data_IF_196395653054
#
_entry.id   IF_196395653054
#
_cell.length_a   1.000
_cell.length_b   1.000
_cell.length_c   1.000
_cell.angle_alpha   90.00
_cell.angle_beta   90.00
_cell.angle_gamma   90.00
#
_symmetry.space_group_name_H-M   'P 1'
#
loop_
_entity.id
_entity.type
_entity.pdbx_description
1 polymer ?
#
# COMPACT_ATOMS: atom_id res chain seq x y z
N UNK A 1 -22.15 -26.84 3.87
CA UNK A 1 -22.06 -26.24 2.77
C UNK A 1 -20.63 -25.93 3.24
N UNK A 2 -19.45 -27.04 3.07
CA UNK A 2 -17.88 -26.43 2.81
C UNK A 2 -17.59 -25.27 2.09
N UNK A 3 -17.31 -24.25 2.25
CA UNK A 3 -16.57 -23.07 1.88
C UNK A 3 -14.55 -24.12 1.10
N UNK A 4 -14.74 -24.04 0.41
CA UNK A 4 -13.10 -24.08 -0.12
C UNK A 4 -12.65 -23.12 0.78
N UNK A 5 -11.18 -23.41 1.91
CA UNK A 5 -10.45 -22.56 2.28
C UNK A 5 -10.04 -21.46 1.33
N UNK A 6 -9.81 -20.49 1.79
CA UNK A 6 -9.58 -19.33 0.52
C UNK A 6 -8.36 -19.48 0.17
N UNK A 7 -8.09 -19.34 -1.55
CA UNK A 7 -7.02 -20.13 -2.59
C UNK A 7 -5.58 -19.06 -1.88
N UNK A 8 -4.54 -19.83 -1.81
CA UNK A 8 -3.40 -19.11 -1.67
C UNK A 8 -3.17 -18.11 -2.50
N UNK A 9 -3.16 -16.44 -2.22
CA UNK A 9 -2.88 -15.35 -3.09
C UNK A 9 -1.69 -15.54 -4.62
N UNK A 10 -1.97 -15.96 -5.68
CA UNK A 10 -0.46 -15.93 -6.65
C UNK A 10 0.54 -14.50 -6.07
N UNK A 11 1.65 -15.45 -6.29
CA UNK A 11 2.68 -14.30 -6.14
C UNK A 11 3.75 -14.33 -7.34
N UNK A 12 3.82 -13.31 -7.83
CA UNK A 12 4.76 -12.92 -9.02
C UNK A 12 5.72 -11.85 -8.19
N UNK A 13 6.97 -11.71 -8.73
CA UNK A 13 8.32 -11.52 -8.70
C UNK A 13 9.31 -10.53 -9.64
N UNK A 14 8.51 -10.31 -10.60
CA UNK A 14 9.04 -9.31 -12.28
C UNK A 14 8.00 -8.80 -12.56
N UNK A 15 8.64 -7.47 -13.00
CA UNK A 15 7.48 -6.83 -13.95
C UNK A 15 6.52 -7.45 -15.16
N UNK A 16 7.65 -8.22 -15.37
CA UNK A 16 7.26 -9.52 -16.79
C UNK A 16 5.99 -10.41 -16.27
N UNK A 17 6.05 -11.11 -15.21
CA UNK A 17 5.49 -12.36 -14.97
C UNK A 17 3.84 -11.35 -14.27
N UNK A 18 4.38 -9.92 -13.42
CA UNK A 18 2.81 -9.63 -13.05
C UNK A 18 2.45 -8.54 -14.39
N UNK A 19 2.75 -8.33 -15.72
CA UNK A 19 2.11 -8.10 -16.73
C UNK A 19 1.48 -9.04 -17.38
N UNK A 20 1.89 -10.46 -17.59
CA UNK A 20 1.36 -11.69 -17.91
C UNK A 20 0.19 -11.59 -17.21
N UNK A 21 0.41 -11.73 -15.44
CA UNK A 21 -1.14 -11.99 -15.42
C UNK A 21 -1.88 -11.04 -15.22
N UNK A 22 -1.91 -9.88 -15.85
CA UNK A 22 -2.73 -8.38 -15.52
C UNK A 22 -2.90 -8.56 -16.86
N UNK A 23 -2.64 -9.02 -17.78
CA UNK A 23 -2.59 -8.72 -19.55
C UNK A 23 -4.15 -8.63 -19.55
N UNK A 24 -4.57 -7.45 -20.15
CA UNK A 24 -6.00 -7.13 -20.87
C UNK A 24 -6.12 -7.69 -22.00
N UNK A 25 -4.73 -8.41 -22.66
CA UNK A 25 -5.66 -9.22 -23.67
C UNK A 25 -5.40 -8.28 -24.95
N UNK A 26 -5.63 -6.82 -25.53
CA UNK A 26 -5.02 -5.95 -26.66
C UNK A 26 -4.19 -5.02 -26.51
N UNK A 27 -3.33 -4.21 -26.85
CA UNK A 27 -2.51 -3.05 -26.45
C UNK A 27 -3.57 -1.59 -26.68
N UNK A 28 -4.04 -1.08 -25.24
CA UNK A 28 -5.19 -0.39 -25.23
C UNK A 28 -6.50 -0.35 -25.38
N UNK A 29 -6.76 -2.29 -25.51
CA UNK A 29 -7.83 -2.75 -25.16
C UNK A 29 -8.67 -1.93 -24.06
N UNK A 30 -9.65 -0.89 -23.62
CA UNK A 30 -10.02 -1.12 -22.14
C UNK A 30 -11.25 -1.90 -22.68
N UNK A 31 -11.18 -3.27 -22.75
CA UNK A 31 -12.06 -4.67 -22.94
C UNK A 31 -13.17 -4.46 -21.84
N UNK A 32 -14.16 -4.07 -21.90
CA UNK A 32 -15.19 -4.17 -20.97
C UNK A 32 -15.37 -5.31 -20.14
N UNK A 33 -14.80 -6.86 -20.92
CA UNK A 33 -14.48 -8.12 -19.98
C UNK A 33 -13.25 -8.44 -19.28
N UNK A 34 -12.41 -7.22 -18.75
CA UNK A 34 -11.40 -6.87 -18.06
C UNK A 34 -11.76 -7.07 -16.61
N UNK A 35 -11.26 -7.62 -15.17
CA UNK A 35 -11.42 -7.70 -13.84
C UNK A 35 -10.74 -6.19 -13.79
N UNK A 36 -12.15 -5.56 -13.10
CA UNK A 36 -11.85 -4.75 -12.12
C UNK A 36 -10.94 -5.02 -11.05
N UNK A 37 -9.44 -3.84 -11.00
CA UNK A 37 -8.83 -3.74 -9.78
C UNK A 37 -8.45 -2.58 -8.41
N UNK A 38 -8.19 -3.19 -7.57
CA UNK A 38 -7.97 -2.51 -6.04
C UNK A 38 -6.38 -2.98 -6.02
N UNK A 39 -5.66 -1.77 -5.74
CA UNK A 39 -4.45 -1.75 -5.21
C UNK A 39 -4.17 -1.32 -3.74
N UNK A 40 -3.12 -2.39 -2.86
CA UNK A 40 -3.05 -2.25 -1.65
C UNK A 40 -1.43 -2.20 -1.83
N UNK A 41 -0.71 -1.11 -1.55
CA UNK A 41 0.90 -0.98 -1.59
C UNK A 41 1.13 -1.00 -0.02
N UNK A 42 2.10 -1.80 0.12
CA UNK A 42 2.90 -2.18 1.53
C UNK A 42 4.26 -2.14 1.32
N UNK A 43 4.97 -2.50 2.41
CA UNK A 43 6.40 -2.99 3.14
C UNK A 43 6.74 -4.03 3.62
N UNK A 44 5.35 -5.10 3.38
CA UNK A 44 5.54 -5.78 4.59
C UNK A 44 5.23 -6.01 6.08
N UNK A 45 5.83 -7.18 7.01
CA UNK A 45 5.58 -6.83 8.21
C UNK A 45 3.85 -6.51 8.29
N UNK A 46 3.08 -7.31 7.72
CA UNK A 46 1.45 -6.51 7.78
C UNK A 46 0.78 -7.01 9.20
N UNK A 47 -0.04 -6.43 9.34
CA UNK A 47 -0.87 -6.30 10.42
C UNK A 47 -2.34 -6.00 10.42
N UNK A 48 -3.66 -6.46 10.87
CA UNK A 48 -4.67 -6.14 11.04
C UNK A 48 -5.09 -4.41 10.65
N UNK A 49 -3.95 -3.12 10.31
CA UNK A 49 -4.25 -2.09 9.40
C UNK A 49 -4.40 -2.31 8.31
N UNK A 50 -3.33 -3.35 7.57
CA UNK A 50 -3.01 -3.83 6.70
C UNK A 50 -4.41 -4.34 5.81
N UNK A 51 -4.70 -5.43 6.98
CA UNK A 51 -5.90 -6.31 6.18
C UNK A 51 -7.20 -5.58 5.80
N UNK A 52 -7.12 -4.31 7.13
CA UNK A 52 -8.58 -3.37 6.60
C UNK A 52 -8.28 -3.13 5.17
N UNK A 53 -7.06 -2.46 5.11
CA UNK A 53 -6.91 -2.08 3.47
C UNK A 53 -7.47 -3.12 2.64
N UNK A 54 -7.17 -3.89 2.81
CA UNK A 54 -7.11 -5.33 1.70
C UNK A 54 -8.74 -5.20 1.44
N UNK A 55 -9.43 -5.58 2.60
CA UNK A 55 -10.82 -5.47 2.88
C UNK A 55 -11.55 -4.45 2.40
N UNK A 56 -11.04 -3.68 2.49
CA UNK A 56 -11.65 -1.94 2.42
C UNK A 56 -11.55 -2.26 0.48
N UNK A 57 -10.68 -2.74 -0.18
CA UNK A 57 -10.00 -2.76 -1.58
C UNK A 57 -11.11 -3.47 -2.44
N UNK A 58 -11.55 -5.11 -1.75
CA UNK A 58 -12.55 -5.82 -2.24
C UNK A 58 -14.10 -5.26 -1.93
N UNK A 59 -14.00 -4.86 -1.02
CA UNK A 59 -15.60 -3.52 -0.64
C UNK A 59 -15.85 -2.36 -1.82
N UNK A 60 -14.81 -1.75 -2.04
CA UNK A 60 -14.84 -1.13 -2.91
C UNK A 60 -15.07 -1.35 -4.04
N UNK A 61 -14.56 -2.53 -4.95
CA UNK A 61 -14.65 -3.44 -6.11
C UNK A 61 -16.02 -3.67 -6.32
N UNK A 62 -16.93 -4.80 -5.10
CA UNK A 62 -17.82 -5.35 -5.35
C UNK A 62 -19.11 -3.41 -5.29
N UNK A 63 -18.52 -2.47 -4.40
CA UNK A 63 -19.87 -1.57 -4.42
C UNK A 63 -19.86 -1.15 -5.67
N UNK A 64 -18.55 -0.61 -6.57
CA UNK A 64 -18.22 0.06 -7.54
C UNK A 64 -18.71 -0.35 -8.52
N UNK A 65 -18.63 -1.76 -8.41
CA UNK A 65 -18.59 -2.61 -10.04
C UNK A 65 -20.33 -3.15 -10.12
N UNK A 66 -20.71 -3.08 -8.71
CA UNK A 66 -22.15 -4.23 -8.34
C UNK A 66 -21.83 -5.67 -8.39
N UNK A 67 -21.12 -6.19 -8.05
CA UNK A 67 -20.52 -7.78 -8.18
C UNK A 67 -21.31 -8.56 -7.63
N UNK A 68 -21.95 -9.61 -8.06
CA UNK A 68 -21.96 -10.95 -7.68
C UNK A 68 -21.37 -11.81 -6.95
N UNK A 69 -19.96 -12.05 -7.97
CA UNK A 69 -19.19 -12.57 -7.15
C UNK A 69 -18.17 -11.77 -6.96
N UNK A 70 -17.11 -12.31 -5.65
CA UNK A 70 -15.77 -11.18 -5.15
C UNK A 70 -14.81 -12.04 -6.24
N UNK A 71 -14.90 -13.27 -7.19
CA UNK A 71 -14.35 -13.57 -8.23
C UNK A 71 -13.98 -12.38 -9.65
N UNK A 72 -14.87 -11.79 -9.71
CA UNK A 72 -15.36 -11.19 -10.63
C UNK A 72 -14.31 -9.44 -10.87
N UNK A 73 -13.05 -9.73 -9.74
CA UNK A 73 -12.16 -8.44 -9.43
C UNK A 73 -10.95 -8.90 -8.56
N UNK A 74 -10.00 -8.81 -9.45
CA UNK A 74 -8.31 -8.75 -8.79
C UNK A 74 -8.28 -7.52 -7.43
N UNK A 75 -8.44 -7.89 -6.44
CA UNK A 75 -7.32 -7.32 -5.01
C UNK A 75 -5.86 -7.76 -5.59
N UNK A 76 -5.07 -6.41 -5.78
CA UNK A 76 -3.79 -6.82 -5.95
C UNK A 76 -3.14 -5.94 -4.29
N UNK A 77 -1.65 -6.70 -3.95
CA UNK A 77 -0.93 -6.34 -2.72
C UNK A 77 0.20 -6.32 -3.74
N UNK A 78 0.82 -4.62 -3.47
CA UNK A 78 2.34 -4.91 -3.47
C UNK A 78 3.40 -5.59 -2.25
N UNK A 79 4.04 -5.89 -2.04
CA UNK A 79 5.14 -6.39 -0.85
C UNK A 79 6.49 -5.71 -1.26
N UNK A 80 6.78 -4.16 -1.47
CA UNK A 80 7.95 -4.00 -1.65
C UNK A 80 8.68 -3.08 -0.32
N UNK A 81 9.56 -3.32 0.10
CA UNK A 81 10.32 -2.12 1.24
C UNK A 81 11.39 -1.31 0.34
N UNK A 82 10.94 0.00 -0.25
CA UNK A 82 11.33 0.54 -1.11
C UNK A 82 12.60 1.54 -0.62
N UNK A 83 13.75 1.36 -0.85
CA UNK A 83 15.07 1.87 -0.46
C UNK A 83 15.18 3.28 -0.70
N UNK A 84 14.71 3.67 -1.52
CA UNK A 84 14.94 5.43 -1.74
C UNK A 84 13.96 6.39 -1.32
N UNK A 85 12.73 5.46 -0.37
CA UNK A 85 12.61 6.48 0.52
C UNK A 85 12.89 6.38 2.03
N UNK A 86 13.88 5.63 1.84
CA UNK A 86 14.31 6.14 3.65
C UNK A 86 15.86 6.82 3.08
N UNK A 87 16.11 7.56 4.38
CA UNK A 87 17.33 8.53 4.37
C UNK A 87 18.23 7.75 5.26
N UNK A 88 19.97 8.02 5.01
CA UNK A 88 21.14 7.70 5.93
C UNK A 88 20.53 7.99 7.21
N UNK A 89 20.68 6.39 7.68
CA UNK A 89 20.62 6.68 9.10
C UNK A 89 19.12 5.77 9.58
N UNK A 90 18.26 6.05 8.79
CA UNK A 90 16.75 5.35 8.71
C UNK A 90 16.24 3.58 9.08
N UNK A 91 16.11 3.34 8.95
CA UNK A 91 15.30 1.80 9.25
C UNK A 91 15.10 0.60 8.45
N UNK A 92 15.72 1.08 7.38
CA UNK A 92 15.85 0.45 5.88
C UNK A 92 16.14 -1.25 5.95
N UNK A 93 17.34 -1.29 6.12
CA UNK A 93 18.56 -2.95 6.48
C UNK A 93 17.76 -3.69 8.10
N UNK A 94 17.03 -3.05 8.79
CA UNK A 94 15.99 -3.24 10.10
C UNK A 94 14.84 -3.54 10.00
N UNK A 95 14.11 -2.70 8.47
CA UNK A 95 12.83 -3.35 8.83
C UNK A 95 12.31 -4.50 8.28
N UNK A 96 11.32 -5.05 9.37
CA UNK A 96 10.73 -6.45 9.22
C UNK A 96 10.77 -7.09 7.79
N UNK A 97 10.75 -8.39 7.21
CA UNK A 97 10.56 -8.88 6.36
C UNK A 97 10.07 -10.15 6.80
N UNK A 98 9.18 -10.06 7.07
CA UNK A 98 8.08 -11.24 7.40
C UNK A 98 7.44 -12.35 5.84
N UNK A 99 7.97 -12.25 5.05
CA UNK A 99 6.49 -12.56 3.73
C UNK A 99 6.26 -13.89 3.71
N UNK A 100 6.40 -15.12 4.83
CA UNK A 100 5.60 -15.72 4.74
C UNK A 100 4.54 -15.98 5.79
N UNK A 101 4.33 -14.80 7.38
CA UNK A 101 3.35 -13.85 7.62
C UNK A 101 2.72 -12.60 7.36
N UNK A 102 3.21 -12.61 6.13
CA UNK A 102 2.57 -11.47 5.10
C UNK A 102 1.71 -12.13 4.19
N UNK A 103 2.06 -13.29 3.67
CA UNK A 103 1.69 -13.97 2.84
C UNK A 103 -0.19 -14.64 3.51
N UNK A 104 0.30 -15.26 4.65
CA UNK A 104 -1.00 -15.68 5.52
C UNK A 104 -2.42 -14.62 5.56
N UNK A 105 -1.51 -13.54 6.00
CA UNK A 105 -2.84 -11.80 5.79
C UNK A 105 -2.89 -11.45 4.94
N UNK A 106 -2.32 -11.50 3.84
CA UNK A 106 -2.69 -11.57 2.81
C UNK A 106 -4.28 -12.69 2.01
N UNK A 107 -3.75 -13.55 2.50
CA UNK A 107 -4.95 -14.77 2.23
C UNK A 107 -6.28 -14.77 2.75
N UNK A 108 -6.19 -14.55 4.19
CA UNK A 108 -7.29 -14.15 5.14
C UNK A 108 -8.00 -12.94 4.90
N UNK A 109 -7.42 -12.07 4.38
CA UNK A 109 -7.91 -11.00 3.92
C UNK A 109 -8.68 -10.73 2.09
N UNK A 110 -8.46 -12.30 1.50
CA UNK A 110 -9.02 -12.67 0.50
C UNK A 110 -8.43 -11.23 -0.87
N UNK A 111 -6.98 -11.64 -0.77
CA UNK A 111 -5.84 -11.08 -1.80
C UNK A 111 -6.00 -12.12 -3.17
N UNK A 112 -5.72 -11.80 -3.80
CA UNK A 112 -5.45 -12.33 -5.29
C UNK A 112 -5.01 -12.29 -5.99
N UNK A 113 -3.70 -11.68 -5.72
CA UNK A 113 -1.97 -10.94 -6.35
C UNK A 113 -1.10 -10.73 -5.20
N UNK A 114 -0.15 -11.60 -5.26
CA UNK A 114 0.66 -10.49 -4.38
C UNK A 114 2.35 -10.54 -5.06
N UNK A 115 2.24 -9.05 -5.55
CA UNK A 115 3.42 -8.60 -6.24
C UNK A 115 4.82 -8.19 -5.45
N UNK A 116 5.87 -9.25 -4.99
CA UNK A 116 7.04 -8.92 -4.65
C UNK A 116 8.07 -9.08 -5.33
N UNK A 117 8.59 -7.73 -5.53
CA UNK A 117 9.37 -7.77 -6.32
C UNK A 117 10.95 -7.32 -5.40
N UNK A 118 12.13 -7.40 -6.12
CA UNK A 118 13.71 -7.30 -5.91
C UNK A 118 13.62 -5.58 -5.87
N UNK A 119 14.85 -5.20 -4.85
CA UNK A 119 15.28 -4.00 -5.32
C UNK A 119 15.41 -3.58 -6.84
N UNK A 120 16.66 -4.43 -7.18
CA UNK A 120 17.05 -4.13 -8.93
C UNK A 120 15.71 -4.43 -9.82
N UNK A 121 14.99 -5.02 -9.57
CA UNK A 121 14.00 -5.17 -10.74
C UNK A 121 12.84 -3.67 -10.51
N UNK A 122 13.03 -3.09 -9.46
CA UNK A 122 12.00 -2.21 -9.17
C UNK A 122 13.04 -0.18 -9.79
N UNK A 123 14.29 -0.52 -9.40
CA UNK A 123 15.40 0.25 -9.74
C UNK A 123 16.43 -0.24 -10.41
N UNK A 124 16.50 -0.82 -11.72
CA UNK A 124 17.83 -1.64 -12.27
C UNK A 124 18.79 -0.71 -12.62
N UNK A 125 20.13 -0.46 -12.58
CA UNK A 125 21.31 0.01 -12.34
C UNK A 125 21.58 1.00 -13.32
N UNK A 126 20.59 0.62 -14.95
CA UNK A 126 20.80 1.10 -15.62
C UNK A 126 19.37 2.21 -15.96
N UNK A 127 18.59 1.94 -14.57
CA UNK A 127 17.51 3.08 -14.58
C UNK A 127 18.18 4.55 -14.47
N UNK A 128 17.28 5.48 -15.82
CA UNK A 128 17.40 6.75 -15.47
C UNK A 128 17.42 7.89 -15.02
N UNK A 129 17.07 7.17 -13.50
CA UNK A 129 16.98 8.25 -11.92
C UNK A 129 15.75 9.55 -12.31
N UNK A 130 14.86 9.13 -13.25
CA UNK A 130 13.40 9.78 -12.90
C UNK A 130 12.70 9.65 -11.87
N UNK A 131 12.57 10.77 -11.42
CA UNK A 131 11.56 11.02 -10.09
C UNK A 131 10.48 11.78 -10.27
N UNK A 132 9.05 11.61 -9.36
CA UNK A 132 8.27 12.34 -8.80
C UNK A 132 8.90 13.22 -8.05
N UNK A 133 8.80 14.73 -8.60
CA UNK A 133 8.67 15.86 -7.57
C UNK A 133 7.48 16.02 -6.94
N UNK A 134 8.05 16.50 -5.60
CA UNK A 134 6.70 16.60 -4.64
C UNK A 134 6.36 17.63 -4.43
N UNK A 135 6.49 18.86 -5.07
CA UNK A 135 5.99 20.11 -4.73
C UNK A 135 6.60 20.93 -3.35
N UNK A 136 6.18 21.63 -3.05
CA UNK A 136 6.21 22.30 -1.45
C UNK A 136 6.15 21.30 -0.22
N UNK A 137 5.24 20.73 -0.69
CA UNK A 137 4.26 19.96 0.20
C UNK A 137 5.43 19.03 0.41
N UNK A 138 5.87 18.58 -0.15
CA UNK A 138 6.79 17.36 0.10
C UNK A 138 8.03 17.61 1.10
N UNK A 139 7.99 18.84 1.48
CA UNK A 139 8.90 19.42 1.95
C UNK A 139 8.64 20.20 3.38
N UNK A 140 7.54 20.30 3.44
CA UNK A 140 6.62 20.28 5.11
C UNK A 140 6.82 19.11 5.84
N UNK A 141 6.39 19.37 6.88
CA UNK A 141 6.02 18.40 8.13
C UNK A 141 6.95 17.18 8.00
N UNK A 142 6.23 15.98 7.76
CA UNK A 142 7.27 14.63 8.38
C UNK A 142 8.47 15.29 7.17
N UNK A 143 7.96 15.75 5.71
CA UNK A 143 9.29 15.64 4.85
C UNK A 143 10.64 17.00 4.93
N UNK A 144 9.88 17.85 6.23
CA UNK A 144 11.40 18.60 6.69
C UNK A 144 12.00 17.98 7.16
N UNK A 145 11.31 16.97 7.92
CA UNK A 145 12.52 15.94 8.83
C UNK A 145 12.62 14.73 8.05
N UNK A 146 12.51 14.51 7.21
CA UNK A 146 13.20 13.11 6.39
C UNK A 146 13.24 13.86 4.68
N UNK A 147 14.44 14.75 3.90
CA UNK A 147 14.50 15.00 3.28
C UNK A 147 14.80 14.15 2.35
N UNK A 148 13.80 14.05 0.71
CA UNK A 148 13.92 13.01 -0.15
C UNK A 148 12.61 11.78 0.03
N UNK A 149 12.02 11.80 1.55
CA UNK A 149 11.22 10.60 1.27
C UNK A 149 10.34 10.55 0.58
N UNK A 150 9.27 11.40 0.31
CA UNK A 150 8.42 11.76 -0.15
C UNK A 150 8.51 11.60 -1.86
N UNK A 151 9.55 11.98 -2.44
CA UNK A 151 9.81 12.11 -3.53
C UNK A 151 9.97 10.37 -3.81
N UNK A 152 10.69 9.78 -2.71
CA UNK A 152 10.84 8.46 -3.01
C UNK A 152 10.24 7.56 -2.87
N UNK A 153 8.78 8.02 -1.77
CA UNK A 153 7.46 7.13 -1.67
C UNK A 153 6.70 7.83 -3.40
N UNK A 154 6.75 8.64 -3.53
CA UNK A 154 5.57 9.54 -5.08
C UNK A 154 6.05 8.88 -6.00
N UNK A 155 7.35 8.46 -6.45
CA UNK A 155 8.23 8.01 -7.50
C UNK A 155 7.60 6.03 -7.42
N UNK A 156 7.78 5.64 -6.35
CA UNK A 156 7.48 4.01 -6.34
C UNK A 156 5.90 3.97 -6.37
N UNK A 157 5.05 4.62 -5.57
CA UNK A 157 3.99 4.41 -6.21
C UNK A 157 3.17 4.57 -7.42
N UNK A 158 3.72 5.62 -7.92
CA UNK A 158 3.36 6.17 -9.40
C UNK A 158 3.89 4.62 -10.29
N UNK A 159 4.96 4.19 -10.42
CA UNK A 159 5.32 2.77 -10.69
C UNK A 159 4.68 1.59 -10.43
N UNK A 160 4.04 1.46 -9.60
CA UNK A 160 3.57 0.27 -9.04
C UNK A 160 1.92 1.06 -9.70
N UNK A 161 1.53 1.92 -9.70
CA UNK A 161 -0.09 2.41 -10.01
C UNK A 161 0.24 2.01 -11.56
N UNK A 162 0.95 2.03 -12.34
CA UNK A 162 1.59 2.18 -13.69
C UNK A 162 1.76 0.97 -14.21
N UNK A 163 2.11 0.02 -13.13
CA UNK A 163 2.26 -1.39 -13.35
C UNK A 163 0.91 -2.16 -13.26
N UNK A 164 0.14 -1.52 -12.17
CA UNK A 164 -1.25 -2.29 -12.41
C UNK A 164 -1.82 -2.45 -12.78
N UNK A 165 -2.13 -0.67 -13.06
CA UNK A 165 -3.23 -0.17 -13.61
C UNK A 165 -4.65 -0.29 -12.77
N UNK A 166 -4.58 -0.18 -11.45
CA UNK A 166 -5.20 -0.59 -10.62
C UNK A 166 -7.08 0.93 -11.33
N UNK A 167 -7.87 0.54 -11.03
CA UNK A 167 -9.17 1.18 -10.58
C UNK A 167 -9.13 2.07 -9.65
N UNK A 168 -8.67 1.60 -8.38
CA UNK A 168 -8.50 2.19 -7.05
C UNK A 168 -7.01 1.83 -6.69
N UNK A 169 -6.40 3.18 -5.49
CA UNK A 169 -5.21 2.33 -4.78
C UNK A 169 -6.11 3.00 -3.33
N UNK A 170 -5.82 1.99 -2.48
CA UNK A 170 -5.98 2.32 -1.16
C UNK A 170 -4.85 2.00 -0.30
N UNK A 171 -5.06 3.42 0.78
CA UNK A 171 -4.24 4.46 1.49
C UNK A 171 -4.80 4.25 2.88
N UNK A 172 -3.84 3.83 3.83
CA UNK A 172 -4.51 4.57 5.05
C UNK A 172 -4.28 6.09 5.29
N UNK A 173 -4.81 6.44 6.19
CA UNK A 173 -4.76 7.76 6.68
C UNK A 173 -4.36 8.39 8.28
N UNK A 174 -3.62 7.10 8.71
CA UNK A 174 -2.44 7.18 9.73
C UNK A 174 -1.49 8.23 8.86
N UNK A 175 -0.98 7.65 7.64
CA UNK A 175 -0.24 8.81 7.00
C UNK A 175 -0.43 9.54 5.59
N UNK A 176 -1.56 10.12 7.03
CA UNK A 176 -2.14 11.62 5.91
C UNK A 176 -1.27 12.61 5.17
N UNK A 177 -0.10 12.59 5.27
CA UNK A 177 0.33 13.77 4.44
C UNK A 177 1.02 12.87 3.30
N UNK A 178 1.41 11.78 3.14
CA UNK A 178 1.67 10.23 1.95
C UNK A 178 0.45 10.70 1.55
N UNK A 179 -0.66 10.62 1.84
CA UNK A 179 -1.98 10.06 1.32
C UNK A 179 -2.83 11.05 0.20
N UNK A 180 -2.42 12.56 0.82
CA UNK A 180 -2.46 14.01 0.30
C UNK A 180 -1.98 13.66 -0.68
N UNK A 181 -0.56 13.79 -0.84
CA UNK A 181 0.75 13.55 -1.58
C UNK A 181 0.57 13.11 -2.71
N UNK A 182 -0.02 11.99 -2.72
CA UNK A 182 -0.41 10.56 -3.84
C UNK A 182 -1.70 11.44 -4.32
N UNK A 183 -2.66 11.65 -3.28
CA UNK A 183 -3.92 12.40 -4.16
C UNK A 183 -3.47 13.49 -4.92
N UNK A 184 -2.75 14.43 -5.31
CA UNK A 184 -2.45 15.20 -5.55
C UNK A 184 -1.54 15.08 -7.15
N UNK A 185 -0.99 14.16 -6.37
CA UNK A 185 0.22 13.40 -7.76
C UNK A 185 -0.88 13.00 -8.70
N UNK A 186 -1.74 12.17 -8.51
CA UNK A 186 -3.04 11.42 -9.08
C UNK A 186 -4.03 12.02 -10.18
N UNK A 187 -4.17 13.34 -9.46
CA UNK A 187 -4.92 14.42 -10.36
C UNK A 187 -4.28 15.53 -11.17
N UNK A 188 -2.47 15.77 -10.71
CA UNK A 188 -1.76 16.67 -11.33
C UNK A 188 -1.61 15.79 -12.37
N UNK A 189 -1.07 14.56 -12.48
CA UNK A 189 -0.53 13.11 -13.80
C UNK A 189 -1.76 13.27 -13.90
N UNK A 190 -3.35 13.53 -14.21
CA UNK A 190 -4.15 12.92 -14.36
C UNK A 190 -4.05 11.54 -14.32
N UNK A 191 -3.77 10.71 -13.46
CA UNK A 191 -3.52 9.16 -13.43
C UNK A 191 -5.30 8.55 -13.71
N UNK A 192 -5.79 7.66 -14.28
CA UNK A 192 -6.91 7.26 -14.25
C UNK A 192 -6.56 6.14 -12.84
N UNK A 193 -6.96 6.81 -12.06
CA UNK A 193 -7.01 6.02 -10.53
C UNK A 193 -7.76 6.60 -9.87
N UNK A 194 -8.41 6.20 -8.82
CA UNK A 194 -9.22 6.64 -7.74
C UNK A 194 -8.53 6.54 -6.20
N UNK A 195 -7.93 7.52 -5.81
CA UNK A 195 -7.15 7.39 -4.27
C UNK A 195 -8.12 7.55 -3.14
N UNK A 196 -8.16 5.80 -2.69
CA UNK A 196 -9.34 6.19 -1.12
C UNK A 196 -8.26 6.04 -0.03
N UNK A 197 -8.76 6.42 0.96
CA UNK A 197 -8.62 6.63 2.27
C UNK A 197 -9.03 5.61 2.50
N UNK A 198 -8.67 4.81 3.93
CA UNK A 198 -8.68 4.08 4.68
C UNK A 198 -8.77 4.62 6.09
N UNK A 199 -9.83 4.39 7.09
CA UNK A 199 -9.48 4.77 8.55
C UNK A 199 -8.64 4.11 9.23
N UNK A 200 -8.10 4.86 9.92
CA UNK A 200 -6.52 4.40 11.09
C UNK A 200 -7.30 3.37 11.77
N UNK A 201 -6.91 1.90 11.43
CA UNK A 201 -7.15 0.74 12.61
C UNK A 201 -5.98 0.96 14.13
N UNK A 202 -6.71 0.94 14.91
CA UNK A 202 -5.78 1.78 16.37
C UNK A 202 -6.36 0.52 17.57
N UNK A 203 -5.33 -0.10 18.10
CA UNK A 203 -5.12 -0.97 18.66
C UNK A 203 -6.73 -0.82 19.99
N UNK A 204 -6.91 -1.90 20.25
CA UNK A 204 -8.39 -1.24 21.57
C UNK A 204 -7.95 -1.53 22.82
N UNK A 205 -8.57 -0.97 22.92
CA UNK A 205 -8.52 -0.32 24.97
C UNK A 205 -7.47 1.19 25.03
N UNK A 206 -6.63 0.53 24.12
CA UNK A 206 -5.34 1.80 24.55
C UNK A 206 -5.41 3.18 22.89
N UNK A 207 -6.31 2.95 22.06
CA UNK A 207 -6.38 3.54 21.15
C UNK A 207 -5.30 4.03 20.00
N UNK A 208 -4.04 3.26 20.29
CA UNK A 208 -2.77 3.53 19.66
C UNK A 208 -2.93 2.81 18.26
N UNK A 209 -2.41 3.95 17.26
CA UNK A 209 -2.72 3.64 15.46
C UNK A 209 -1.38 2.15 15.67
N UNK A 210 -1.82 1.02 14.48
CA UNK A 210 -1.49 0.34 14.45
C UNK A 210 -0.32 0.42 13.56
N UNK A 211 1.13 -0.03 13.50
CA UNK A 211 1.91 0.28 12.65
C UNK A 211 2.94 -0.99 12.93
N UNK A 212 3.54 -1.52 12.18
CA UNK A 212 4.65 -2.34 12.17
C UNK A 212 6.23 -2.17 12.71
N UNK A 213 6.55 -1.08 13.10
CA UNK A 213 7.04 0.02 14.29
C UNK A 213 6.86 -0.19 15.43
N UNK A 214 5.83 -0.82 15.52
CA UNK A 214 5.07 -1.19 16.92
C UNK A 214 6.05 -2.44 17.74
N UNK A 215 6.39 -2.97 16.77
CA UNK A 215 7.48 -4.52 17.25
C UNK A 215 8.48 -3.88 18.05
N UNK A 216 9.01 -2.92 17.46
CA UNK A 216 10.33 -2.03 18.38
C UNK A 216 9.98 -1.50 19.42
N UNK A 217 9.13 -1.16 19.74
CA UNK A 217 8.41 -0.71 21.24
C UNK A 217 8.82 -2.17 22.48
N UNK A 218 9.74 -1.93 23.55
CA UNK A 218 9.30 -2.21 24.74
C UNK A 218 8.03 -2.03 25.44
N UNK A 219 7.91 -2.74 26.52
CA UNK A 219 6.59 -2.54 27.24
C UNK A 219 6.46 -1.53 27.86
N UNK A 220 7.36 -0.99 28.46
CA UNK A 220 7.45 0.77 28.70
C UNK A 220 7.56 1.67 27.89
N UNK A 221 7.79 1.35 26.87
CA UNK A 221 8.05 2.40 25.75
C UNK A 221 6.19 2.48 24.91
N UNK A 222 5.94 0.88 24.51
CA UNK A 222 4.78 0.74 24.36
C UNK A 222 3.43 1.64 25.62
N UNK A 223 3.29 1.42 26.74
CA UNK A 223 3.01 2.15 28.05
C UNK A 223 3.06 3.62 27.51
N UNK A 224 4.53 4.37 27.75
CA UNK A 224 4.23 5.74 26.74
C UNK A 224 3.59 6.08 25.61
N UNK A 225 3.74 5.30 24.80
CA UNK A 225 3.54 5.72 23.42
C UNK A 225 1.93 5.38 23.51
N UNK A 226 0.88 4.84 24.74
CA UNK A 226 -0.44 5.26 24.92
C UNK A 226 -1.34 6.57 24.92
N UNK A 227 -0.15 7.47 25.28
CA UNK A 227 -0.53 9.09 25.35
C UNK A 227 -0.74 9.90 24.25
N UNK A 228 -0.10 9.37 23.46
CA UNK A 228 -0.30 10.03 22.45
C UNK A 228 -1.77 9.84 21.28
N UNK A 229 -2.42 9.00 21.26
CA UNK A 229 -3.81 9.18 21.00
C UNK A 229 -4.99 10.12 22.32
N UNK A 230 -4.08 9.91 23.13
CA UNK A 230 -5.11 10.69 24.22
C UNK A 230 -5.13 11.95 24.67
N UNK A 231 -3.02 12.31 23.98
CA UNK A 231 -2.84 13.98 23.50
C UNK A 231 -3.73 14.40 22.29
N UNK A 232 -4.33 13.24 21.30
CA UNK A 232 -4.64 14.02 20.19
C UNK A 232 -6.40 14.39 20.41
N UNK A 233 -6.39 13.25 21.21
CA UNK A 233 -8.40 13.28 21.19
C UNK A 233 -8.49 14.55 22.39
N UNK A 234 -7.41 15.16 23.09
CA UNK A 234 -7.68 16.12 24.29
C UNK A 234 -7.55 17.34 22.90
N UNK A 235 -6.63 17.50 21.95
CA UNK A 235 -6.54 18.55 21.18
C UNK A 235 -7.90 18.79 20.11
N UNK A 236 -8.96 18.15 20.04
CA UNK A 236 -9.85 17.89 18.83
C UNK A 236 -11.12 18.73 20.15
N UNK A 237 -11.01 18.47 20.88
CA UNK A 237 -11.99 19.41 22.07
C UNK A 237 -11.72 20.91 21.86
#
# INVERSE_FOLDING_TARGET
LGLDPPQRPEVVRTVRDLRARLDRGEPGGYGLDAPARALVMTMGALHEGHAALMRGARDWLVTRYDLDEPDEADVVVSIFVNPTQFGPGEDYERYPRTFDDDLAVCREAGVDLVFAPSAEEMHPADGGGITVDTGPLGDELEGAVRPGHFRGVLTIVNKVINLVEPDAALFGEKDYQQLTLVRRMARDLRMAVDIVGVPTVRTPGTALALSSRNRYLTDEQRAQARMIPVVLATAQE
#
